data_IF_944508912926
#
_entry.id   IF_944508912926
#
_cell.length_a   1.000
_cell.length_b   1.000
_cell.length_c   1.000
_cell.angle_alpha   90.00
_cell.angle_beta   90.00
_cell.angle_gamma   90.00
#
_symmetry.space_group_name_H-M   'P 1'
#
loop_
_entity.id
_entity.type
_entity.pdbx_description
1 polymer ?
#
# COMPACT_ATOMS: atom_id res chain seq x y z
N UNK A 1 11.74 -3.39 23.17
CA UNK A 1 12.29 -4.31 22.80
C UNK A 1 11.99 -4.06 21.35
N UNK A 2 12.97 -3.87 20.19
CA UNK A 2 12.50 -2.78 18.77
C UNK A 2 12.02 -3.96 18.06
N UNK A 3 11.50 -3.73 16.70
CA UNK A 3 11.43 -4.60 15.50
C UNK A 3 12.62 -4.69 14.72
N UNK A 4 13.04 -6.02 14.02
CA UNK A 4 13.99 -6.17 13.11
C UNK A 4 13.74 -5.16 12.21
N UNK A 5 14.69 -4.87 11.83
CA UNK A 5 14.93 -3.95 10.22
C UNK A 5 14.37 -4.85 9.10
N UNK A 6 13.68 -3.99 8.55
CA UNK A 6 12.57 -4.50 7.09
C UNK A 6 13.48 -5.17 6.05
N UNK A 7 14.83 -4.93 6.27
CA UNK A 7 15.96 -5.11 5.40
C UNK A 7 16.80 -6.35 6.02
N UNK A 8 16.71 -7.11 7.25
CA UNK A 8 16.94 -8.21 7.67
C UNK A 8 15.81 -9.41 7.77
N UNK A 9 14.53 -8.32 7.78
CA UNK A 9 13.58 -9.63 7.58
C UNK A 9 13.81 -10.44 6.09
N UNK A 10 13.89 -8.79 4.97
CA UNK A 10 13.94 -9.45 4.03
C UNK A 10 14.89 -10.13 3.52
N UNK A 11 16.35 -10.02 4.24
CA UNK A 11 17.01 -11.77 3.68
C UNK A 11 16.78 -12.63 4.23
N UNK A 12 15.99 -12.48 6.01
CA UNK A 12 15.66 -13.77 5.87
C UNK A 12 14.41 -14.99 5.42
N UNK A 13 13.15 -13.63 4.75
CA UNK A 13 12.41 -14.38 3.51
C UNK A 13 12.98 -15.13 2.42
N UNK A 14 14.09 -14.42 1.62
CA UNK A 14 15.35 -14.74 0.81
C UNK A 14 16.09 -16.07 1.03
N UNK A 15 16.14 -16.71 2.50
CA UNK A 15 16.61 -17.66 2.52
C UNK A 15 15.96 -18.67 2.93
N UNK A 16 14.45 -18.29 2.84
CA UNK A 16 13.19 -19.75 3.03
C UNK A 16 12.94 -19.80 4.01
N UNK A 17 13.47 -18.63 5.33
CA UNK A 17 12.88 -18.15 6.82
C UNK A 17 11.20 -17.91 7.23
N UNK A 18 11.05 -18.26 7.89
CA UNK A 18 9.86 -17.42 8.43
C UNK A 18 9.43 -16.43 9.03
N UNK A 19 8.89 -15.18 8.70
CA UNK A 19 8.93 -14.31 9.52
C UNK A 19 7.63 -13.66 10.26
N UNK A 20 7.56 -13.05 10.84
CA UNK A 20 6.37 -12.76 11.71
C UNK A 20 6.39 -11.04 11.24
N UNK A 21 5.34 -10.72 10.50
CA UNK A 21 4.62 -9.35 10.29
C UNK A 21 3.39 -9.35 10.92
N UNK A 22 3.10 -8.04 12.18
CA UNK A 22 2.73 -6.99 12.60
C UNK A 22 1.85 -6.22 11.86
N UNK A 23 0.46 -6.19 11.99
CA UNK A 23 0.04 -4.98 11.80
C UNK A 23 -0.77 -3.84 12.76
N UNK A 24 -1.10 -2.93 12.17
CA UNK A 24 -1.00 -1.54 13.90
C UNK A 24 -2.45 -2.34 14.68
N UNK A 25 -2.50 -1.97 15.66
CA UNK A 25 -3.08 -2.19 16.64
C UNK A 25 -4.94 -1.95 16.35
N UNK A 26 -5.42 -0.87 15.01
CA UNK A 26 -6.30 -0.64 14.98
C UNK A 26 -7.01 -1.18 13.88
N UNK A 27 -6.24 -2.25 13.00
CA UNK A 27 -6.51 -3.00 11.53
C UNK A 27 -7.13 -4.57 12.58
N UNK A 28 -5.70 -5.14 12.48
CA UNK A 28 -6.61 -6.80 12.88
C UNK A 28 -5.89 -6.46 14.66
N UNK A 29 -4.61 -5.80 14.81
CA UNK A 29 -3.90 -6.08 15.97
C UNK A 29 -3.17 -7.67 16.26
N UNK A 30 -2.98 -8.38 14.81
CA UNK A 30 -2.61 -9.50 15.05
C UNK A 30 -1.24 -9.92 14.09
N UNK A 31 -0.29 -10.93 14.09
CA UNK A 31 1.09 -11.29 13.63
C UNK A 31 0.32 -12.40 12.63
N UNK A 32 1.06 -12.24 11.48
CA UNK A 32 1.47 -13.72 10.93
C UNK A 32 2.87 -14.13 10.21
N UNK A 33 2.91 -15.49 10.36
CA UNK A 33 4.04 -15.82 9.96
C UNK A 33 3.94 -15.87 8.22
N UNK A 34 4.94 -15.52 7.96
CA UNK A 34 5.07 -15.18 6.45
C UNK A 34 6.19 -15.86 5.77
N UNK A 35 6.25 -16.07 4.49
CA UNK A 35 7.25 -16.67 4.13
C UNK A 35 7.77 -16.62 2.53
N UNK A 36 8.30 -16.50 1.67
CA UNK A 36 8.14 -16.35 0.28
C UNK A 36 7.35 -17.71 -0.40
N UNK A 37 6.02 -17.75 -1.51
CA UNK A 37 5.52 -19.21 -1.44
C UNK A 37 6.68 -20.27 -2.54
N UNK A 38 7.28 -19.63 -3.39
CA UNK A 38 8.55 -20.11 -3.55
C UNK A 38 9.69 -20.91 -3.24
N UNK A 39 9.81 -20.95 -1.87
CA UNK A 39 10.79 -21.27 -0.91
C UNK A 39 9.72 -22.06 0.09
N UNK A 40 8.41 -22.47 0.16
CA UNK A 40 7.82 -23.22 1.15
C UNK A 40 8.50 -24.83 1.05
N UNK A 41 8.59 -25.18 1.95
CA UNK A 41 8.41 -26.91 2.31
C UNK A 41 7.92 -27.42 3.22
N UNK A 42 7.37 -28.70 3.44
CA UNK A 42 6.95 -29.24 4.12
C UNK A 42 6.95 -29.26 5.81
N UNK A 43 8.45 -29.18 5.83
CA UNK A 43 8.49 -28.87 6.89
C UNK A 43 8.11 -27.21 7.79
N UNK A 44 8.48 -26.31 7.12
CA UNK A 44 8.40 -25.16 7.13
C UNK A 44 6.58 -25.08 7.40
N UNK A 45 5.42 -25.23 6.29
CA UNK A 45 4.29 -25.87 6.55
C UNK A 45 3.48 -26.59 7.51
N UNK A 46 4.40 -27.76 7.73
CA UNK A 46 3.99 -28.22 9.23
C UNK A 46 4.19 -27.15 10.61
N UNK A 47 6.00 -26.61 10.31
CA UNK A 47 5.44 -25.68 11.43
C UNK A 47 4.14 -24.52 11.84
N UNK A 48 3.69 -24.03 10.20
CA UNK A 48 2.83 -22.89 10.14
C UNK A 48 1.72 -23.48 10.76
N UNK A 49 1.32 -24.46 10.72
CA UNK A 49 -0.32 -25.51 10.56
C UNK A 49 -0.11 -25.94 12.10
N UNK A 50 0.92 -26.22 13.04
CA UNK A 50 0.88 -26.11 14.26
C UNK A 50 1.23 -24.99 15.19
N UNK A 51 1.73 -23.85 14.88
CA UNK A 51 1.28 -22.66 15.31
C UNK A 51 0.58 -21.91 14.85
N UNK A 52 -0.63 -21.91 14.01
CA UNK A 52 -1.12 -20.92 13.45
C UNK A 52 -2.76 -21.64 12.92
N UNK A 53 -4.03 -20.53 12.73
CA UNK A 53 -5.02 -21.26 12.60
C UNK A 53 -5.33 -22.45 12.10
N UNK A 54 -4.24 -22.52 11.07
CA UNK A 54 -4.25 -23.39 10.29
C UNK A 54 -4.84 -23.34 8.84
N UNK A 55 -5.24 -21.88 8.40
CA UNK A 55 -5.53 -21.43 7.38
C UNK A 55 -5.21 -21.17 6.32
N UNK A 56 -3.99 -21.29 5.82
CA UNK A 56 -2.70 -21.59 4.74
C UNK A 56 -3.35 -20.80 3.54
N UNK A 57 -2.89 -18.95 3.45
CA UNK A 57 -3.06 -18.14 2.42
C UNK A 57 -1.62 -18.43 2.00
N UNK A 58 -2.27 -17.96 0.16
CA UNK A 58 -1.16 -18.18 -0.20
C UNK A 58 -1.81 -15.96 -1.20
N UNK A 59 -1.01 -15.02 -0.86
CA UNK A 59 -1.06 -13.72 -1.41
C UNK A 59 0.03 -14.33 -3.06
N UNK A 60 -1.12 -13.95 -4.30
CA UNK A 60 -0.74 -13.91 -5.40
C UNK A 60 -0.63 -12.41 -6.11
N UNK A 61 0.00 -12.21 -7.12
CA UNK A 61 -0.89 -10.95 -7.75
C UNK A 61 -2.07 -11.03 -8.81
N UNK A 62 -2.75 -10.19 -9.37
CA UNK A 62 -4.26 -10.23 -9.92
C UNK A 62 -3.52 -11.20 -11.33
N UNK A 63 -2.30 -10.61 -12.17
CA UNK A 63 -1.63 -11.34 -13.66
C UNK A 63 -1.43 -13.25 -13.31
N UNK A 64 -1.13 -13.59 -11.98
CA UNK A 64 -1.15 -14.88 -11.80
C UNK A 64 -2.70 -15.32 -11.09
N UNK A 65 -3.64 -14.86 -10.58
CA UNK A 65 -4.99 -15.39 -10.86
C UNK A 65 -5.61 -15.15 -11.70
N UNK A 66 -5.55 -14.73 -12.35
CA UNK A 66 -6.22 -14.23 -14.17
C UNK A 66 -5.42 -15.35 -15.09
N UNK A 67 -3.81 -15.77 -15.19
CA UNK A 67 -3.58 -16.69 -15.46
C UNK A 67 -3.33 -18.47 -14.97
N UNK A 68 -4.14 -18.49 -13.93
CA UNK A 68 -4.05 -19.71 -13.13
C UNK A 68 -5.74 -20.07 -13.08
N UNK A 69 -6.72 -19.00 -13.48
CA UNK A 69 -8.13 -18.83 -13.69
C UNK A 69 -8.69 -18.97 -12.61
N UNK A 70 -7.87 -18.51 -11.13
CA UNK A 70 -8.56 -18.04 -10.23
C UNK A 70 -9.54 -17.35 -9.41
N UNK A 71 -11.02 -17.64 -9.79
CA UNK A 71 -11.70 -16.89 -9.57
C UNK A 71 -12.66 -16.44 -8.16
N UNK A 72 -12.33 -14.91 -7.56
CA UNK A 72 -13.08 -14.69 -6.66
C UNK A 72 -14.19 -15.89 -6.02
N UNK A 73 -13.78 -16.08 -4.69
CA UNK A 73 -14.65 -17.29 -3.91
C UNK A 73 -16.05 -16.86 -3.86
N UNK A 74 -16.21 -15.54 -3.44
CA UNK A 74 -17.97 -15.23 -3.68
C UNK A 74 -18.11 -14.49 -4.85
N UNK A 75 -19.38 -14.11 -5.36
CA UNK A 75 -19.54 -13.15 -5.95
C UNK A 75 -19.35 -11.52 -5.63
N UNK A 76 -20.29 -11.36 -4.46
CA UNK A 76 -19.87 -10.24 -3.80
C UNK A 76 -19.26 -10.32 -2.19
N UNK A 77 -18.06 -9.94 -1.83
CA UNK A 77 -17.61 -9.67 -0.61
C UNK A 77 -18.48 -8.62 -0.05
N UNK A 78 -18.79 -9.09 1.16
CA UNK A 78 -19.43 -8.40 2.42
C UNK A 78 -18.18 -8.02 3.84
N UNK A 79 -17.19 -8.86 3.31
CA UNK A 79 -16.04 -9.20 4.72
C UNK A 79 -15.79 -7.70 4.82
N UNK A 80 -15.61 -7.44 6.57
CA UNK A 80 -15.64 -6.01 6.72
C UNK A 80 -13.87 -5.30 6.30
N UNK A 81 -12.82 -6.23 5.64
CA UNK A 81 -11.86 -5.82 5.06
C UNK A 81 -11.70 -6.18 3.69
N UNK A 82 -12.77 -6.70 3.38
CA UNK A 82 -12.69 -7.17 1.77
C UNK A 82 -11.90 -8.07 1.31
N UNK A 83 -11.19 -9.03 2.13
CA UNK A 83 -9.99 -9.87 1.96
C UNK A 83 -10.68 -10.66 0.84
N UNK A 84 -9.36 -10.40 -0.08
CA UNK A 84 -9.65 -11.03 -1.71
C UNK A 84 -9.51 -12.51 -1.88
N UNK A 85 -9.98 -13.23 -1.10
CA UNK A 85 -9.94 -14.72 -1.57
C UNK A 85 -10.69 -15.23 -2.52
N UNK A 86 -10.01 -16.04 -3.83
CA UNK A 86 -10.21 -16.80 -4.56
C UNK A 86 -10.73 -18.68 -4.25
N UNK A 87 -11.27 -19.10 -5.21
CA UNK A 87 -11.85 -20.81 -5.12
C UNK A 87 -10.24 -21.10 -4.61
N UNK A 88 -10.42 -21.70 -3.43
CA UNK A 88 -9.44 -22.63 -3.02
C UNK A 88 -8.65 -24.14 -3.51
N UNK A 89 -7.57 -24.11 -3.83
CA UNK A 89 -6.76 -25.38 -4.50
C UNK A 89 -5.98 -26.44 -3.68
N UNK A 90 -5.96 -27.27 -4.66
CA UNK A 90 -5.09 -28.08 -4.48
C UNK A 90 -4.29 -28.30 -5.74
N UNK A 91 -2.82 -28.42 -5.80
CA UNK A 91 -2.27 -29.25 -7.15
C UNK A 91 -1.98 -30.47 -7.49
N UNK A 92 -2.59 -31.11 -8.66
CA UNK A 92 -3.47 -31.83 -9.03
C UNK A 92 -1.89 -33.34 -8.60
N UNK A 93 -0.91 -32.88 -9.51
CA UNK A 93 0.30 -34.07 -9.30
C UNK A 93 0.96 -34.25 -8.07
N UNK A 94 0.88 -35.55 -7.54
CA UNK A 94 1.20 -36.02 -6.19
C UNK A 94 -0.04 -35.75 -5.17
N UNK A 95 -1.10 -35.52 -5.79
CA UNK A 95 -2.59 -35.33 -4.82
C UNK A 95 -3.14 -36.48 -4.60
N UNK A 96 -3.20 -37.07 -3.09
CA UNK A 96 -4.41 -37.97 -2.80
C UNK A 96 -4.87 -36.92 -1.99
N UNK A 97 -5.39 -36.70 -1.01
CA UNK A 97 -6.26 -35.60 0.13
C UNK A 97 -6.23 -34.27 -0.08
N UNK A 98 -4.80 -33.84 -0.17
CA UNK A 98 -4.54 -32.21 -0.58
C UNK A 98 -4.03 -31.57 0.83
N UNK A 99 -4.48 -32.53 2.20
CA UNK A 99 -4.36 -31.76 3.40
C UNK A 99 -3.22 -32.13 4.20
N UNK A 100 -2.25 -32.87 3.98
CA UNK A 100 -0.55 -33.17 4.22
C UNK A 100 0.06 -32.19 4.06
N UNK A 101 0.94 -32.01 4.93
CA UNK A 101 2.02 -30.38 4.91
C UNK A 101 2.64 -30.95 3.57
N UNK A 102 2.92 -31.78 3.08
CA UNK A 102 3.76 -32.22 2.04
C UNK A 102 2.81 -31.57 0.62
N UNK A 103 1.60 -31.97 0.65
CA UNK A 103 0.81 -32.01 -0.64
C UNK A 103 0.13 -30.51 -0.73
N UNK A 104 0.23 -29.66 0.51
CA UNK A 104 -0.49 -28.00 0.44
C UNK A 104 1.20 -27.43 0.29
N UNK A 105 2.59 -27.80 0.89
CA UNK A 105 3.89 -27.36 0.49
C UNK A 105 3.95 -26.90 -1.51
N UNK A 106 3.91 -28.38 -2.20
CA UNK A 106 3.65 -28.70 -3.63
C UNK A 106 2.16 -27.86 -4.31
N UNK A 107 1.08 -27.80 -3.42
CA UNK A 107 0.33 -26.50 -4.15
C UNK A 107 1.00 -24.76 -3.80
N UNK A 108 1.59 -24.38 -2.40
CA UNK A 108 2.32 -23.33 -2.75
C UNK A 108 3.21 -23.23 -3.91
N UNK A 109 3.93 -24.18 -3.72
CA UNK A 109 5.37 -24.14 -4.90
C UNK A 109 4.83 -24.02 -6.30
N UNK A 110 3.80 -24.79 -6.59
CA UNK A 110 3.00 -24.90 -7.95
C UNK A 110 2.46 -23.34 -8.36
N UNK A 111 1.92 -22.88 -7.38
CA UNK A 111 1.50 -21.44 -7.42
C UNK A 111 2.54 -20.33 -8.00
N UNK A 112 3.68 -20.87 -7.14
CA UNK A 112 5.02 -19.38 -7.26
C UNK A 112 5.24 -19.63 -8.65
N UNK A 113 5.08 -21.35 -9.29
CA UNK A 113 5.61 -20.92 -10.54
C UNK A 113 4.97 -20.62 -11.58
N UNK A 114 6.23 -20.43 -12.72
CA UNK A 114 5.68 -19.91 -14.13
C UNK A 114 5.69 -21.14 -14.88
N UNK A 115 5.57 -22.48 -14.39
CA UNK A 115 5.57 -23.54 -15.42
C UNK A 115 4.42 -24.08 -15.35
N UNK A 116 3.36 -23.81 -14.23
CA UNK A 116 2.14 -24.21 -14.14
C UNK A 116 1.48 -23.58 -14.87
N UNK A 117 -0.14 -24.37 -15.03
CA UNK A 117 -0.89 -24.05 -15.76
C UNK A 117 -2.60 -23.72 -14.68
N UNK A 118 -3.37 -23.57 -15.18
CA UNK A 118 -4.94 -23.23 -14.51
C UNK A 118 -4.99 -25.16 -14.19
N UNK A 119 -4.91 -25.63 -15.20
CA UNK A 119 -5.74 -27.12 -15.61
C UNK A 119 -4.72 -28.21 -14.18
N UNK A 120 -3.68 -27.66 -13.93
CA UNK A 120 -2.82 -28.01 -12.95
C UNK A 120 -3.22 -28.29 -11.26
N UNK A 121 -4.45 -27.52 -11.19
CA UNK A 121 -4.88 -27.37 -10.15
C UNK A 121 -6.25 -27.87 -10.15
N UNK A 122 -6.62 -28.36 -8.76
CA UNK A 122 -7.91 -29.27 -8.64
C UNK A 122 -8.75 -28.18 -7.89
N UNK A 123 -10.07 -27.65 -7.83
CA UNK A 123 -10.72 -26.83 -6.87
C UNK A 123 -12.07 -27.41 -6.46
N UNK A 124 -12.76 -27.39 -5.45
CA UNK A 124 -11.93 -26.86 -3.99
C UNK A 124 -10.45 -27.62 -3.85
N UNK A 125 -9.56 -27.08 -3.25
CA UNK A 125 -8.67 -27.91 -2.56
C UNK A 125 -8.23 -27.17 -0.97
N UNK A 126 -6.93 -27.36 -0.74
CA UNK A 126 -6.98 -26.47 0.87
C UNK A 126 -5.78 -25.76 1.10
N UNK A 127 -5.62 -25.31 -0.16
CA UNK A 127 -4.41 -23.82 0.11
C UNK A 127 -5.65 -22.51 -0.14
N UNK A 128 -5.75 -21.45 0.16
CA UNK A 128 -6.18 -20.52 -0.09
C UNK A 128 -5.73 -19.13 -0.60
N UNK A 129 -5.72 -18.97 -2.09
CA UNK A 129 -5.12 -17.83 -2.87
C UNK A 129 -5.60 -16.69 -2.37
N UNK A 130 -5.13 -15.79 -2.36
CA UNK A 130 -5.21 -13.99 -2.05
C UNK A 130 -5.02 -13.69 -2.82
N UNK A 131 -5.64 -11.99 -3.26
CA UNK A 131 -5.48 -11.48 -4.71
C UNK A 131 -5.03 -10.10 -3.78
N UNK A 132 -3.70 -10.00 -3.63
CA UNK A 132 -3.14 -8.69 -3.23
C UNK A 132 -3.81 -6.98 -4.47
N UNK A 133 -3.20 -6.41 -3.76
CA UNK A 133 -3.53 -4.67 -4.99
C UNK A 133 -2.33 -4.80 -5.11
N UNK A 134 -2.68 -4.27 -6.47
CA UNK A 134 -1.46 -3.55 -7.19
C UNK A 134 -0.69 -2.25 -6.25
N UNK A 135 0.36 -2.60 -6.21
CA UNK A 135 0.75 -1.43 -5.34
C UNK A 135 1.60 -1.83 -4.01
N UNK A 136 0.69 -2.87 -3.80
CA UNK A 136 1.64 -3.51 -2.55
C UNK A 136 1.06 -3.30 -1.17
N UNK A 137 1.82 -2.82 -0.20
CA UNK A 137 1.30 -2.38 1.29
C UNK A 137 1.00 -0.73 1.13
N UNK A 138 1.58 -0.24 0.09
CA UNK A 138 1.21 1.68 -0.42
C UNK A 138 0.20 1.83 -0.53
N UNK A 139 -1.23 0.34 -1.37
CA UNK A 139 -2.17 0.57 -1.28
C UNK A 139 -2.95 0.45 -0.56
N UNK A 140 -3.05 -1.15 0.07
CA UNK A 140 -3.06 -1.43 1.16
C UNK A 140 -2.29 -2.35 2.25
N UNK A 141 -3.05 -1.39 3.27
CA UNK A 141 -1.63 -1.89 4.49
C UNK A 141 -2.34 -3.47 5.24
N UNK A 142 -1.92 -4.34 4.36
CA UNK A 142 -2.81 -5.63 4.93
C UNK A 142 -1.70 -7.09 4.84
N UNK A 143 -1.60 -7.94 5.53
CA UNK A 143 -0.76 -8.94 5.58
C UNK A 143 -0.40 -9.75 4.28
N UNK A 144 -1.71 -9.57 3.28
CA UNK A 144 -1.59 -10.27 1.57
C UNK A 144 -0.49 -9.37 0.75
N UNK A 145 -0.75 -7.92 1.31
CA UNK A 145 -0.03 -7.27 0.64
C UNK A 145 1.20 -7.34 1.01
N UNK A 146 1.75 -7.12 2.50
CA UNK A 146 2.99 -7.32 3.20
C UNK A 146 4.14 -8.44 2.13
N UNK A 147 3.02 -10.02 2.41
CA UNK A 147 3.79 -11.32 1.75
C UNK A 147 4.24 -11.09 0.55
N UNK A 148 3.79 -10.39 -0.34
CA UNK A 148 3.94 -10.40 -1.93
C UNK A 148 5.16 -9.28 -1.59
N UNK A 149 5.20 -7.70 -1.46
CA UNK A 149 5.99 -7.24 -1.03
C UNK A 149 7.44 -7.63 -0.34
N UNK A 150 7.18 -8.24 0.35
CA UNK A 150 8.64 -9.09 1.14
C UNK A 150 9.52 -10.14 0.42
N UNK A 151 8.06 -11.50 -0.44
CA UNK A 151 8.73 -11.97 -1.74
C UNK A 151 9.34 -11.39 -2.60
N UNK A 152 8.78 -10.39 -3.22
CA UNK A 152 9.44 -9.46 -4.52
C UNK A 152 10.94 -8.93 -4.18
N UNK A 153 10.75 -8.24 -2.76
CA UNK A 153 11.87 -7.55 -2.33
C UNK A 153 13.18 -8.66 -1.69
N UNK A 154 13.04 -9.93 -1.85
CA UNK A 154 14.06 -10.60 -0.92
C UNK A 154 14.29 -11.17 -2.88
N UNK A 155 14.02 -10.91 -3.80
CA UNK A 155 13.95 -11.45 -5.37
C UNK A 155 13.41 -12.69 -5.88
N UNK A 156 12.29 -13.29 -4.64
CA UNK A 156 11.80 -14.17 -4.98
C UNK A 156 10.41 -13.84 -6.04
N UNK A 157 9.79 -15.26 -6.72
CA UNK A 157 8.12 -14.94 -7.25
C UNK A 157 7.45 -14.31 -6.45
N UNK A 158 6.68 -13.55 -7.38
CA UNK A 158 5.79 -12.65 -6.32
C UNK A 158 4.73 -13.33 -6.36
N UNK A 159 4.47 -14.10 -4.68
CA UNK A 159 4.48 -14.89 -4.28
C UNK A 159 4.13 -15.23 -2.67
N UNK A 160 3.46 -14.97 -1.80
CA UNK A 160 3.66 -15.10 -0.27
C UNK A 160 2.68 -16.45 -0.46
N UNK A 161 3.48 -17.12 1.44
CA UNK A 161 2.70 -17.88 1.76
C UNK A 161 2.50 -16.92 3.50
N UNK A 162 0.88 -16.81 3.98
CA UNK A 162 0.45 -16.46 5.08
C UNK A 162 -0.67 -17.32 6.08
N UNK A 163 -0.16 -17.35 7.60
CA UNK A 163 -1.30 -17.56 8.25
C UNK A 163 -1.15 -16.72 9.66
N UNK A 164 -2.47 -16.62 10.49
CA UNK A 164 -2.08 -15.57 11.50
C UNK A 164 -1.84 -16.56 12.71
N UNK A 165 -1.14 -16.29 13.89
CA UNK A 165 -0.69 -17.01 14.77
C UNK A 165 -1.86 -16.94 16.14
N UNK A 166 -1.76 -18.03 16.49
CA UNK A 166 -2.94 -18.20 17.78
C UNK A 166 -2.18 -18.66 18.69
N UNK A 167 -3.07 -18.57 20.12
CA UNK A 167 -3.05 -19.16 21.77
C UNK A 167 -3.64 -21.22 20.99
N UNK A 168 -3.04 -21.83 22.20
CA UNK A 168 -3.09 -22.96 22.20
C UNK A 168 -5.00 -22.97 22.67
N UNK A 169 -5.12 -21.78 22.84
CA UNK A 169 -6.89 -21.49 23.87
C UNK A 169 -7.75 -21.06 22.62
N UNK A 170 -7.47 -21.00 21.37
CA UNK A 170 -7.62 -20.51 19.81
C UNK A 170 -8.00 -18.56 19.93
N UNK A 171 -7.38 -18.21 20.56
CA UNK A 171 -7.24 -16.63 20.55
C UNK A 171 -6.35 -16.23 19.55
N UNK A 172 -6.09 -15.38 19.22
CA UNK A 172 -4.92 -14.51 18.34
C UNK A 172 -3.79 -13.89 19.30
N UNK A 173 -2.51 -13.89 18.92
CA UNK A 173 -1.42 -13.78 19.76
C UNK A 173 -1.52 -11.80 19.65
N UNK A 174 -1.46 -11.37 20.44
CA UNK A 174 -1.06 -10.19 20.15
C UNK A 174 0.70 -10.08 20.43
N UNK A 175 0.80 -8.14 20.01
CA UNK A 175 2.33 -8.28 20.48
C UNK A 175 2.74 -8.45 21.02
N UNK A 176 2.81 -8.59 22.16
CA UNK A 176 3.60 -8.71 23.34
C UNK A 176 3.95 -10.12 23.23
N UNK A 177 2.65 -11.14 22.97
CA UNK A 177 2.86 -13.03 22.92
C UNK A 177 4.20 -13.08 21.74
N UNK A 178 3.82 -12.20 20.37
CA UNK A 178 4.46 -12.04 19.25
C UNK A 178 5.66 -11.89 19.31
N UNK A 179 6.23 -10.94 20.21
CA UNK A 179 7.99 -10.84 20.58
C UNK A 179 8.50 -12.38 21.27
N UNK A 180 7.57 -12.17 22.03
CA UNK A 180 8.18 -13.93 22.68
C UNK A 180 7.90 -14.97 21.85
N UNK A 181 7.58 -15.24 21.00
CA UNK A 181 7.01 -16.34 20.11
C UNK A 181 8.24 -16.23 18.88
N UNK A 182 8.69 -15.05 18.20
CA UNK A 182 9.56 -14.34 17.91
C UNK A 182 11.14 -15.18 18.26
N UNK A 183 11.35 -14.56 19.76
CA UNK A 183 12.49 -15.31 20.17
C UNK A 183 12.66 -16.52 20.51
N UNK A 184 11.35 -17.20 21.20
CA UNK A 184 11.61 -18.63 21.24
C UNK A 184 11.76 -19.76 20.16
N UNK A 185 11.38 -18.96 18.84
CA UNK A 185 11.85 -19.66 17.17
C UNK A 185 12.49 -19.14 16.61
N UNK A 186 13.30 -18.02 17.03
CA UNK A 186 14.38 -17.38 16.54
C UNK A 186 14.08 -16.59 15.17
N UNK A 187 12.78 -16.13 15.07
CA UNK A 187 12.46 -15.73 14.41
C UNK A 187 12.24 -14.26 13.90
N UNK A 188 12.37 -13.34 12.64
CA UNK A 188 12.27 -12.00 12.42
C UNK A 188 11.00 -11.35 12.85
N UNK A 189 10.68 -10.38 13.47
CA UNK A 189 9.74 -9.50 13.79
C UNK A 189 9.48 -8.22 13.17
N UNK A 190 8.62 -7.76 11.78
CA UNK A 190 8.83 -6.52 11.62
C UNK A 190 7.03 -5.98 11.41
N UNK A 191 7.05 -4.74 11.03
CA UNK A 191 5.43 -4.43 10.92
C UNK A 191 5.33 -3.85 9.48
N UNK A 192 4.16 -3.61 9.45
CA UNK A 192 3.28 -3.00 8.45
C UNK A 192 3.98 -2.43 7.90
N UNK A 193 3.88 -0.97 9.10
CA UNK A 193 4.16 0.55 8.74
C UNK A 193 5.73 0.30 8.60
N UNK A 194 6.28 -0.15 8.81
CA UNK A 194 8.34 -0.13 8.76
C UNK A 194 8.29 -0.58 7.47
N UNK A 195 7.87 -1.31 6.91
CA UNK A 195 8.28 -1.61 5.39
C UNK A 195 7.60 -0.88 4.27
N UNK A 196 6.62 -0.28 4.82
CA UNK A 196 6.02 0.95 3.97
C UNK A 196 6.74 2.25 4.05
N UNK A 197 7.31 2.29 4.90
CA UNK A 197 8.27 3.48 4.94
C UNK A 197 9.66 2.96 4.41
N UNK A 198 9.82 2.15 4.88
CA UNK A 198 11.16 0.93 3.93
C UNK A 198 10.74 1.47 2.20
N UNK A 199 9.75 0.55 1.73
CA UNK A 199 9.41 1.06 0.93
C UNK A 199 9.34 2.71 0.15
N UNK A 200 9.19 3.40 0.73
CA UNK A 200 8.54 5.30 0.39
C UNK A 200 10.05 5.66 0.07
N UNK A 201 10.97 5.57 1.24
CA UNK A 201 12.46 6.40 0.87
C UNK A 201 13.28 4.92 -0.12
N UNK A 202 12.73 4.46 -0.88
CA UNK A 202 13.71 3.49 -1.56
C UNK A 202 13.13 3.59 -3.18
N UNK A 203 12.01 3.61 -3.00
CA UNK A 203 11.31 3.36 -4.28
C UNK A 203 10.88 4.47 -5.13
N UNK A 204 11.19 4.89 -6.56
CA UNK A 204 10.44 6.14 -7.29
C UNK A 204 9.47 5.50 -7.30
N UNK A 205 8.06 6.26 -6.81
CA UNK A 205 6.66 5.41 -7.23
C UNK A 205 5.95 6.20 -7.87
N UNK A 206 6.74 7.90 -8.41
CA UNK A 206 6.07 8.64 -9.02
C UNK A 206 6.68 8.87 -10.69
N UNK A 207 6.28 8.72 -11.67
CA UNK A 207 6.73 8.82 -13.06
C UNK A 207 6.00 10.26 -13.83
N UNK A 208 6.99 10.97 -14.11
CA UNK A 208 6.08 12.14 -15.11
C UNK A 208 5.82 12.21 -16.12
N UNK A 209 4.44 12.40 -16.72
CA UNK A 209 4.14 11.87 -18.27
C UNK A 209 4.21 12.43 -18.89
N UNK A 210 3.55 13.87 -18.80
CA UNK A 210 3.40 14.80 -19.28
C UNK A 210 3.89 16.46 -19.14
N UNK A 211 4.17 16.94 -19.89
CA UNK A 211 4.55 18.97 -19.56
C UNK A 211 4.28 19.64 -20.78
N UNK A 212 3.05 20.63 -20.29
CA UNK A 212 2.49 21.54 -21.17
C UNK A 212 2.59 22.72 -20.91
N UNK A 213 2.22 24.03 -21.11
CA UNK A 213 1.73 24.98 -20.32
C UNK A 213 0.18 25.51 -20.68
N UNK A 214 -0.02 25.78 -19.16
CA UNK A 214 -1.65 26.28 -19.23
C UNK A 214 -2.44 27.60 -18.75
N UNK A 215 -3.22 28.31 -19.72
CA UNK A 215 -3.62 29.55 -18.90
C UNK A 215 -4.76 29.23 -18.44
N UNK A 216 -4.47 29.75 -16.95
CA UNK A 216 -5.46 29.31 -15.60
C UNK A 216 -5.93 31.07 -15.29
N UNK A 217 -7.22 30.87 -14.64
CA UNK A 217 -7.75 32.43 -13.95
C UNK A 217 -7.01 33.08 -13.54
N UNK A 218 -5.65 32.76 -13.40
CA UNK A 218 -4.59 33.05 -12.37
C UNK A 218 -3.56 33.57 -13.05
N UNK A 219 -3.10 33.16 -14.45
CA UNK A 219 -2.31 33.49 -15.29
C UNK A 219 -1.74 32.10 -15.90
N UNK A 220 -0.73 32.68 -16.83
CA UNK A 220 0.05 31.25 -17.09
C UNK A 220 0.72 30.56 -15.90
N UNK A 221 0.60 29.04 -16.15
CA UNK A 221 1.26 28.42 -15.57
C UNK A 221 1.94 26.84 -16.34
N UNK A 222 3.24 26.05 -15.63
CA UNK A 222 3.59 25.24 -16.39
C UNK A 222 2.82 24.48 -15.72
N UNK A 223 2.21 23.54 -16.52
CA UNK A 223 1.96 21.89 -16.07
C UNK A 223 2.36 20.60 -16.08
N UNK A 224 2.54 19.95 -15.44
CA UNK A 224 3.21 18.49 -15.27
C UNK A 224 1.91 17.41 -15.12
N UNK A 225 1.99 16.69 -15.71
CA UNK A 225 1.35 15.22 -14.91
C UNK A 225 2.21 14.16 -14.32
N UNK A 226 1.89 13.77 -13.47
CA UNK A 226 2.23 12.37 -12.62
C UNK A 226 1.36 11.43 -12.93
N UNK A 227 1.86 10.05 -12.97
CA UNK A 227 1.12 8.71 -12.39
C UNK A 227 1.81 8.00 -11.44
N UNK A 228 1.53 6.88 -10.68
CA UNK A 228 2.16 5.29 -9.84
C UNK A 228 2.26 4.40 -10.89
N UNK A 229 3.01 3.59 -10.09
CA UNK A 229 2.88 2.62 -11.78
C UNK A 229 2.16 1.44 -11.01
N UNK A 230 1.31 1.68 -10.33
CA UNK A 230 -0.48 0.79 -9.51
C UNK A 230 -1.74 1.62 -9.61
N UNK A 231 -1.82 2.85 -10.46
CA UNK A 231 -3.08 3.56 -10.45
C UNK A 231 -3.00 4.27 -11.59
N UNK A 232 -3.67 4.25 -12.51
CA UNK A 232 -3.96 4.83 -13.76
C UNK A 232 -4.09 6.14 -13.66
N UNK A 233 -4.82 7.00 -12.29
CA UNK A 233 -5.08 8.44 -12.58
C UNK A 233 -3.93 9.31 -12.34
N UNK A 234 -3.68 9.70 -12.98
CA UNK A 234 -2.41 10.92 -13.20
C UNK A 234 -2.48 12.16 -12.58
N UNK A 235 -2.03 12.58 -11.72
CA UNK A 235 -2.18 13.57 -10.73
C UNK A 235 -1.39 14.98 -11.41
N UNK A 236 -1.80 16.14 -11.41
CA UNK A 236 -1.84 17.49 -12.24
C UNK A 236 -0.75 18.55 -11.32
N UNK A 237 -0.10 19.06 -11.93
CA UNK A 237 0.50 19.58 -11.04
C UNK A 237 0.46 20.97 -11.55
N UNK A 238 0.69 22.15 -10.66
CA UNK A 238 0.57 23.66 -11.66
C UNK A 238 2.12 24.16 -11.34
N UNK A 239 2.76 24.70 -12.03
CA UNK A 239 3.84 25.23 -11.24
C UNK A 239 3.96 27.15 -12.15
N UNK A 240 3.47 27.58 -11.35
CA UNK A 240 3.14 29.21 -10.79
C UNK A 240 3.89 30.06 -11.06
N UNK A 241 4.15 31.06 -11.87
CA UNK A 241 5.05 32.22 -12.12
C UNK A 241 6.71 31.65 -11.48
N UNK A 242 7.58 32.44 -10.81
CA UNK A 242 8.92 31.50 -10.71
C UNK A 242 9.43 31.36 -9.24
N UNK A 243 9.90 29.37 -9.69
CA UNK A 243 10.13 28.91 -8.41
C UNK A 243 11.68 28.32 -9.26
N UNK A 244 12.42 29.20 -7.78
CA UNK A 244 14.44 28.99 -8.16
C UNK A 244 14.18 27.78 -6.92
N UNK A 245 15.51 26.42 -7.61
CA UNK A 245 15.75 25.58 -6.94
C UNK A 245 15.85 25.51 -5.71
N UNK A 246 16.70 26.62 -5.11
CA UNK A 246 17.15 27.10 -3.76
C UNK A 246 16.58 28.06 -2.90
N UNK A 247 15.39 28.68 -3.67
CA UNK A 247 14.52 29.37 -2.61
C UNK A 247 13.51 28.40 -1.32
N UNK A 248 13.23 29.10 -0.58
CA UNK A 248 11.74 28.33 0.06
C UNK A 248 10.89 28.41 -0.87
N UNK A 249 9.83 27.17 -1.74
CA UNK A 249 9.21 27.40 -2.52
C UNK A 249 7.56 27.31 -1.47
N UNK A 250 6.59 27.99 -1.90
CA UNK A 250 5.44 28.04 -1.19
C UNK A 250 4.68 27.03 -2.16
N UNK A 251 4.18 26.10 -1.45
CA UNK A 251 3.70 24.40 -2.22
C UNK A 251 2.20 24.37 -1.81
N UNK A 252 1.17 23.86 -2.30
CA UNK A 252 0.19 23.35 -1.81
C UNK A 252 -0.11 21.90 -2.31
N UNK A 253 -0.36 21.13 -1.23
CA UNK A 253 -0.49 19.83 -1.85
C UNK A 253 -2.51 19.46 -1.55
N UNK A 254 -2.86 19.38 -2.63
CA UNK A 254 -4.59 19.25 -2.49
C UNK A 254 -4.88 17.94 -2.99
N UNK A 255 -6.06 17.72 -1.88
CA UNK A 255 -6.80 16.35 -2.53
C UNK A 255 -7.87 16.54 -3.58
N UNK A 256 -8.02 15.66 -4.36
CA UNK A 256 -9.52 16.01 -5.08
C UNK A 256 -10.92 16.06 -4.06
N UNK A 257 -11.40 17.33 -4.80
CA UNK A 257 -12.93 17.43 -3.60
C UNK A 257 -13.69 17.97 -4.97
N UNK A 258 -13.92 17.00 -5.33
CA UNK A 258 -15.06 17.00 -6.71
C UNK A 258 -15.35 17.95 -6.60
N UNK A 259 -16.87 17.83 -5.64
CA UNK A 259 -18.07 18.54 -5.35
C UNK A 259 -17.32 20.21 -5.72
N UNK A 260 -16.41 20.16 -4.68
CA UNK A 260 -16.07 21.53 -4.04
C UNK A 260 -15.26 22.38 -5.09
N UNK A 261 -14.37 21.39 -5.77
CA UNK A 261 -13.42 21.86 -6.26
C UNK A 261 -14.21 22.83 -8.08
N UNK A 262 -15.09 22.07 -8.55
CA UNK A 262 -15.83 21.79 -9.63
C UNK A 262 -16.83 22.95 -9.46
N UNK A 263 -17.83 22.22 -8.17
CA UNK A 263 -19.31 23.10 -8.40
C UNK A 263 -19.19 24.33 -7.64
N UNK A 264 -18.47 24.32 -6.91
CA UNK A 264 -18.13 25.88 -5.60
C UNK A 264 -18.18 25.36 -4.57
N UNK A 265 -18.22 26.36 -3.44
CA UNK A 265 -17.78 26.11 -2.19
C UNK A 265 -19.07 25.16 -1.55
N UNK A 266 -18.76 24.06 -0.45
CA UNK A 266 -19.85 24.23 0.36
C UNK A 266 -19.99 24.54 1.78
N UNK A 267 -21.08 24.60 2.13
CA UNK A 267 -21.56 25.56 3.55
C UNK A 267 -20.55 26.14 4.52
N UNK A 268 -19.55 25.45 4.37
CA UNK A 268 -18.58 25.85 5.47
C UNK A 268 -17.49 27.20 5.56
N UNK A 269 -17.32 27.60 3.67
CA UNK A 269 -16.57 27.93 3.13
C UNK A 269 -17.21 29.44 2.40
N UNK A 270 -16.26 30.53 2.06
CA UNK A 270 -16.99 31.49 1.17
C UNK A 270 -16.18 31.47 -0.22
N UNK A 271 -15.16 30.87 -0.46
CA UNK A 271 -14.23 30.31 -1.50
C UNK A 271 -13.62 29.15 -1.72
N UNK A 272 -13.57 28.25 -2.35
CA UNK A 272 -13.03 27.29 -2.81
C UNK A 272 -11.38 27.24 -2.63
N UNK A 273 -11.01 26.25 -1.85
CA UNK A 273 -9.51 26.19 -1.22
C UNK A 273 -8.74 26.09 -2.25
N UNK A 274 -9.01 25.92 -3.53
CA UNK A 274 -8.36 25.43 -4.42
C UNK A 274 -8.13 27.64 -5.14
N UNK A 275 -9.27 27.89 -4.50
CA UNK A 275 -8.81 29.83 -5.20
C UNK A 275 -8.03 30.25 -4.41
N UNK A 276 -8.42 29.79 -3.06
CA UNK A 276 -7.58 30.48 -1.83
C UNK A 276 -5.83 30.46 -2.22
N UNK A 277 -5.62 29.12 -2.44
CA UNK A 277 -4.14 28.28 -2.33
C UNK A 277 -3.50 28.96 -3.72
N UNK A 278 -3.74 29.32 -5.45
CA UNK A 278 -4.17 29.59 -6.27
C UNK A 278 -3.61 31.29 -5.74
N UNK A 279 -4.36 31.55 -5.48
CA UNK A 279 -4.32 33.48 -5.26
C UNK A 279 -3.32 33.86 -4.77
N UNK A 280 -2.89 32.85 -3.40
CA UNK A 280 -1.63 33.26 -2.55
C UNK A 280 -0.21 32.78 -3.30
N UNK A 281 -0.24 31.30 -3.58
CA UNK A 281 1.04 31.22 -5.01
C UNK A 281 1.29 32.88 -5.96
N UNK A 282 0.08 33.05 -6.39
CA UNK A 282 0.44 33.95 -7.54
C UNK A 282 0.93 35.40 -6.93
N UNK A 283 0.23 35.67 -5.64
CA UNK A 283 0.89 36.70 -4.38
C UNK A 283 2.04 36.53 -3.95
N UNK A 284 2.90 35.77 -4.00
CA UNK A 284 3.73 35.38 -3.37
C UNK A 284 4.93 35.52 -4.68
N UNK A 285 4.28 35.49 -6.02
CA UNK A 285 5.31 35.81 -6.83
C UNK A 285 5.26 34.25 -7.63
N UNK A 286 5.31 33.40 -6.99
CA UNK A 286 5.15 31.94 -7.71
C UNK A 286 5.06 31.06 -6.83
N UNK A 287 5.05 29.26 -7.26
CA UNK A 287 4.99 28.37 -6.10
C UNK A 287 4.55 27.10 -7.21
N UNK A 288 4.07 26.07 -6.18
CA UNK A 288 3.82 25.06 -6.70
C UNK A 288 1.96 24.20 -5.89
N UNK A 289 1.09 23.85 -6.89
CA UNK A 289 -0.31 23.26 -6.46
C UNK A 289 0.13 21.91 -6.81
N UNK A 290 -0.10 20.95 -6.44
CA UNK A 290 -0.14 19.76 -6.72
C UNK A 290 -2.12 19.03 -6.44
N UNK A 291 -2.51 19.11 -7.90
CA UNK A 291 -3.89 18.41 -7.82
C UNK A 291 -3.88 16.76 -7.05
N UNK A 292 -4.20 16.16 -6.52
CA UNK A 292 -3.77 14.66 -6.14
C UNK A 292 -5.25 14.19 -6.36
N UNK A 293 -5.76 13.51 -7.29
CA UNK A 293 -6.71 13.13 -8.28
C UNK A 293 -7.36 11.81 -6.89
N UNK A 294 -8.32 11.11 -6.71
CA UNK A 294 -8.16 9.85 -5.91
C UNK A 294 -8.48 8.32 -6.45
N UNK A 295 -8.38 8.75 -7.74
CA UNK A 295 -7.98 7.15 -8.06
C UNK A 295 -8.95 6.31 -8.90
N UNK A 296 -10.25 6.88 -8.93
CA UNK A 296 -11.53 6.36 -9.49
C UNK A 296 -11.47 6.37 -10.57
N UNK A 297 -11.97 5.42 -11.53
CA UNK A 297 -12.81 5.23 -12.75
C UNK A 297 -14.38 5.67 -12.56
N UNK A 298 -14.64 6.96 -12.38
CA UNK A 298 -16.09 7.33 -12.60
C UNK A 298 -16.32 8.37 -11.47
N UNK A 299 -17.18 8.57 -10.56
CA UNK A 299 -17.85 9.15 -10.23
C UNK A 299 -18.27 8.31 -8.63
N UNK A 300 -17.04 8.77 -8.00
CA UNK A 300 -17.20 7.69 -6.30
C UNK A 300 -18.45 8.22 -5.32
N UNK A 301 -19.79 8.21 -6.09
CA UNK A 301 -21.02 8.48 -5.24
C UNK A 301 -20.94 8.91 -3.61
N UNK A 302 -20.48 7.23 -3.08
CA UNK A 302 -21.11 7.07 -2.01
C UNK A 302 -19.60 7.51 -0.95
N UNK A 303 -18.24 7.98 -1.30
CA UNK A 303 -17.74 8.80 -0.93
C UNK A 303 -17.73 10.58 -1.01
N UNK A 304 -18.54 11.12 -1.94
CA UNK A 304 -18.51 12.71 -1.99
C UNK A 304 -19.85 12.67 -1.13
N UNK A 305 -21.31 11.63 -0.66
CA UNK A 305 -21.76 12.16 0.56
C UNK A 305 -20.86 11.52 1.81
N UNK A 306 -20.80 12.88 2.83
CA UNK A 306 -19.83 13.25 4.28
C UNK A 306 -20.64 12.42 5.25
N UNK A 307 -21.63 11.03 5.21
CA UNK A 307 -22.32 10.55 5.92
C UNK A 307 -21.21 9.34 5.71
N UNK A 308 -20.36 8.86 5.01
CA UNK A 308 -19.53 8.29 5.15
C UNK A 308 -18.18 8.06 6.45
N UNK A 309 -18.04 7.74 7.54
CA UNK A 309 -17.10 7.72 8.12
C UNK A 309 -15.98 6.72 7.67
N UNK A 310 -14.94 8.08 7.15
CA UNK A 310 -13.51 7.74 6.63
C UNK A 310 -13.14 6.20 7.33
N UNK A 311 -12.79 5.18 7.03
CA UNK A 311 -11.88 4.27 7.86
C UNK A 311 -10.58 4.48 7.96
N UNK A 312 -9.79 4.15 9.18
CA UNK A 312 -8.67 4.57 9.52
C UNK A 312 -7.48 3.97 7.85
N UNK A 313 -7.69 3.12 7.59
CA UNK A 313 -7.05 2.60 6.07
C UNK A 313 -7.46 3.70 5.51
N UNK A 314 -8.70 4.07 5.11
CA UNK A 314 -8.86 5.07 4.12
C UNK A 314 -8.21 6.59 4.28
N UNK A 315 -7.97 6.66 5.53
CA UNK A 315 -7.17 7.84 6.19
C UNK A 315 -5.60 7.78 5.88
N UNK A 316 -4.72 6.49 6.14
CA UNK A 316 -3.51 6.55 5.65
C UNK A 316 -3.29 6.62 4.37
N UNK A 317 -3.85 5.42 3.35
CA UNK A 317 -4.45 5.98 2.39
C UNK A 317 -3.99 6.91 1.61
N UNK A 318 -5.06 7.79 1.99
CA UNK A 318 -4.85 9.82 1.84
C UNK A 318 -3.72 10.42 2.26
N UNK A 319 -2.95 10.09 3.65
CA UNK A 319 -2.22 10.37 4.13
C UNK A 319 -0.63 9.72 3.14
N UNK A 320 -0.52 8.59 2.74
CA UNK A 320 0.09 8.12 1.89
C UNK A 320 -0.08 9.22 0.62
N UNK A 321 -1.23 9.31 0.28
CA UNK A 321 -1.53 10.33 -1.46
C UNK A 321 -0.79 11.15 -0.69
N UNK A 322 -0.99 12.26 0.43
CA UNK A 322 -0.73 13.39 0.42
C UNK A 322 1.12 14.01 0.58
N UNK A 323 1.36 12.45 1.27
CA UNK A 323 2.98 12.61 2.22
C UNK A 323 3.66 11.75 1.08
N UNK A 324 3.42 10.43 0.73
CA UNK A 324 4.42 10.13 -0.16
C UNK A 324 4.34 10.47 -1.95
N UNK A 325 3.05 10.17 -1.89
CA UNK A 325 3.29 10.49 -3.82
C UNK A 325 3.65 12.07 -3.59
N UNK A 326 2.60 13.14 -2.82
CA UNK A 326 3.25 14.79 -3.52
C UNK A 326 4.93 14.87 -2.50
N UNK A 327 5.49 14.13 -2.19
CA UNK A 327 6.74 14.52 -1.54
C UNK A 327 7.63 14.26 -2.60
N UNK A 328 7.62 13.09 -3.44
CA UNK A 328 8.31 12.61 -4.39
C UNK A 328 7.73 13.06 -5.66
N UNK A 329 6.51 13.74 -6.32
CA UNK A 329 6.88 14.61 -6.58
C UNK A 329 7.50 16.26 -6.61
N UNK A 330 7.49 16.73 -5.26
CA UNK A 330 7.99 18.06 -5.37
C UNK A 330 9.47 17.91 -5.35
N UNK A 331 10.24 16.32 -4.98
CA UNK A 331 11.77 15.73 -4.78
C UNK A 331 12.07 15.56 -6.41
N UNK A 332 10.98 15.53 -7.40
CA UNK A 332 11.23 14.99 -8.56
C UNK A 332 11.02 16.51 -9.93
N UNK A 333 10.36 17.76 -8.62
CA UNK A 333 10.34 18.80 -9.59
C UNK A 333 12.07 19.59 -8.96
N UNK A 334 12.89 19.06 -8.50
CA UNK A 334 14.00 19.42 -8.04
C UNK A 334 14.26 20.18 -6.61
N UNK A 335 12.84 20.35 -6.14
CA UNK A 335 12.36 21.24 -4.54
C UNK A 335 13.46 20.59 -3.67
N UNK A 336 13.86 21.86 -2.22
CA UNK A 336 14.42 21.16 -1.35
C UNK A 336 14.24 22.04 -0.16
N UNK A 337 14.09 23.10 -0.23
CA UNK A 337 13.14 24.12 0.96
C UNK A 337 12.09 24.08 0.42
N UNK A 338 10.45 24.00 1.60
CA UNK A 338 9.02 24.38 0.85
C UNK A 338 8.53 25.16 2.04
N UNK A 339 7.49 25.47 1.96
CA UNK A 339 6.77 26.26 2.81
C UNK A 339 5.17 25.69 2.49
N UNK A 340 4.53 25.13 2.83
CA UNK A 340 3.40 24.04 3.34
C UNK A 340 1.68 24.83 2.95
N UNK A 341 1.20 25.63 2.55
CA UNK A 341 -0.11 25.45 2.59
C UNK A 341 -1.08 24.77 2.59
N UNK A 342 -1.69 24.74 3.48
CA UNK A 342 -2.48 23.68 4.52
C UNK A 342 -3.84 24.31 4.76
N UNK A 343 -4.91 23.57 4.48
CA UNK A 343 -6.47 24.30 4.90
C UNK A 343 -7.01 23.27 6.04
N UNK A 344 -6.13 23.07 6.67
CA UNK A 344 -5.58 22.43 8.23
C UNK A 344 -4.74 22.40 8.74
N UNK A 345 -4.16 21.75 10.35
CA UNK A 345 -2.80 21.46 10.83
C UNK A 345 -2.70 20.04 10.46
N UNK A 346 -1.73 20.25 9.93
CA UNK A 346 -1.29 18.71 9.28
C UNK A 346 0.38 18.35 9.97
N UNK A 347 0.49 17.29 10.46
CA UNK A 347 2.14 17.23 10.42
C UNK A 347 2.64 16.15 9.20
N UNK A 348 3.27 17.06 8.64
CA UNK A 348 4.05 16.51 7.83
C UNK A 348 5.68 15.41 7.84
N UNK A 349 5.08 14.53 8.49
CA UNK A 349 6.26 13.48 8.68
C UNK A 349 6.97 13.09 7.91
N UNK A 350 8.42 12.25 7.80
CA UNK A 350 8.98 11.98 6.81
C UNK A 350 9.71 12.57 5.69
N UNK A 351 9.24 13.64 5.38
CA UNK A 351 9.62 14.44 4.26
C UNK A 351 11.17 14.68 3.68
N UNK A 352 11.60 14.87 4.82
CA UNK A 352 13.52 14.94 5.14
C UNK A 352 13.35 13.35 4.02
N UNK A 353 12.74 12.67 4.16
CA UNK A 353 13.52 11.19 3.91
C UNK A 353 13.57 11.59 2.46
N UNK A 354 12.78 12.29 1.75
CA UNK A 354 12.50 12.90 0.29
C UNK A 354 13.85 13.67 -0.09
N UNK A 355 14.44 14.81 1.24
CA UNK A 355 15.18 15.51 0.62
C UNK A 355 14.61 17.24 0.70
N UNK A 356 13.42 16.94 1.08
CA UNK A 356 12.60 17.75 1.41
C UNK A 356 12.91 18.54 2.83
N UNK A 357 13.14 19.26 3.22
CA UNK A 357 13.25 20.72 3.97
C UNK A 357 11.54 21.82 4.40
N UNK A 358 11.07 21.38 5.57
CA UNK A 358 9.86 22.15 5.55
C UNK A 358 10.28 23.12 6.75
N UNK A 359 10.30 24.68 5.92
CA UNK A 359 10.64 25.82 6.68
C UNK A 359 8.87 26.61 7.55
N UNK A 360 7.82 25.62 7.61
CA UNK A 360 6.88 26.42 7.89
C UNK A 360 5.60 25.85 7.06
N UNK A 361 4.59 26.06 7.87
CA UNK A 361 3.14 25.76 7.40
C UNK A 361 2.14 26.93 7.32
N UNK A 362 1.11 27.57 6.79
CA UNK A 362 0.56 28.45 6.79
C UNK A 362 -0.98 28.12 6.15
N UNK A 363 -1.90 28.11 7.12
CA UNK A 363 -3.34 27.95 7.16
C UNK A 363 -3.86 29.00 6.19
N UNK A 364 -4.41 28.28 5.61
CA UNK A 364 -5.46 28.97 4.47
C UNK A 364 -6.76 29.64 5.43
N UNK A 365 -7.08 30.74 5.14
CA UNK A 365 -7.92 31.25 5.69
C UNK A 365 -8.93 31.70 5.30
#
# INVERSE_FOLDING_TARGET
>A
MNFDSVEATIEAVGRGELVIVVDDDDRENEGDLIMAAAKATPERVAFMVRHTSGILCTPITLEQAERLQLQPMVARNDAPLSTAFTVSIDFKHGLSTGIAAEERANTILALASNNTQASDFVRPGHVFPLVAMRGGVLVRSGHTEAAIDLATAAGCAPAGLLAEIVNDDGSVKRLSELIEFAQEHSLKITSIAELIAWRQRRERLVERINEFTVHTNFGEAKAFSYRTSFEEAEHLVLKVGKVEPNSTVLVRIHRERLVEDVFGPQLEHDKRLIDLALERLVAEGGGVFIYLRAGFEGVPFAKLHHTARASRETKRTQEWLEIGVGAQILADLGLKKIKILAGRKIDYVGLEGFGLQVQGTEILS
#
